data_IF_011359589786
#
_entry.id   IF_011359589786
#
_cell.length_a   1.000
_cell.length_b   1.000
_cell.length_c   1.000
_cell.angle_alpha   90.00
_cell.angle_beta   90.00
_cell.angle_gamma   90.00
#
_symmetry.space_group_name_H-M   'P 1'
#
loop_
_entity.id
_entity.type
_entity.pdbx_description
1 polymer ?
#
# COMPACT_ATOMS: atom_id res chain seq x y z
N UNK A 1 31.49 19.76 1.22
CA UNK A 1 31.10 19.24 2.81
C UNK A 1 29.94 19.74 3.47
N UNK A 2 28.87 18.99 3.66
CA UNK A 2 27.74 18.95 3.98
C UNK A 2 27.42 19.58 5.20
N UNK A 3 26.74 20.74 5.98
CA UNK A 3 26.69 21.03 7.26
C UNK A 3 26.01 19.80 8.41
N UNK A 4 26.64 19.47 9.55
CA UNK A 4 26.77 17.87 10.39
C UNK A 4 25.43 18.42 10.67
N UNK A 5 23.96 17.74 10.58
CA UNK A 5 22.51 17.74 10.96
C UNK A 5 21.89 18.15 9.98
N UNK A 6 22.01 17.96 8.75
CA UNK A 6 20.96 18.19 7.43
C UNK A 6 20.52 16.72 7.03
N UNK A 7 19.33 16.02 7.38
CA UNK A 7 18.82 15.15 6.91
C UNK A 7 18.74 15.14 5.90
N UNK A 8 19.07 13.99 4.57
CA UNK A 8 19.23 13.31 3.44
C UNK A 8 17.88 14.66 3.06
N UNK A 9 17.80 15.55 2.09
CA UNK A 9 16.72 15.70 1.15
C UNK A 9 16.75 15.76 0.19
N UNK A 10 15.56 15.24 -0.46
CA UNK A 10 15.64 15.59 -2.25
C UNK A 10 14.88 16.67 -2.94
N UNK A 11 15.44 17.43 -3.69
CA UNK A 11 15.07 18.52 -4.63
C UNK A 11 14.74 18.14 -5.76
N UNK A 12 13.55 18.16 -6.21
CA UNK A 12 13.00 18.19 -8.25
C UNK A 12 12.76 19.73 -8.98
N UNK A 13 13.60 19.81 -9.21
CA UNK A 13 12.84 21.29 -10.63
C UNK A 13 11.86 20.63 -11.66
N UNK A 14 10.96 21.54 -11.27
CA UNK A 14 10.26 21.34 -12.36
C UNK A 14 10.04 22.91 -13.42
N UNK A 15 10.30 22.43 -15.01
CA UNK A 15 9.77 23.50 -15.86
C UNK A 15 9.03 24.86 -15.63
N UNK A 16 9.17 25.98 -15.73
CA UNK A 16 8.47 27.10 -15.41
C UNK A 16 8.54 27.78 -14.49
N UNK A 17 9.19 27.03 -13.18
CA UNK A 17 9.65 27.72 -11.96
C UNK A 17 11.19 27.85 -11.50
N UNK A 18 11.75 28.50 -12.02
CA UNK A 18 12.98 29.40 -12.40
C UNK A 18 13.65 30.18 -11.26
N UNK A 19 13.31 30.08 -10.07
CA UNK A 19 13.19 31.01 -8.73
C UNK A 19 13.20 30.22 -7.74
N UNK A 20 13.61 30.88 -6.53
CA UNK A 20 13.24 30.18 -5.20
C UNK A 20 12.18 31.08 -4.73
N UNK A 21 11.60 31.54 -5.04
CA UNK A 21 9.94 32.93 -4.89
C UNK A 21 8.79 31.94 -5.55
N UNK A 22 9.32 31.39 -6.64
CA UNK A 22 8.32 30.99 -7.50
C UNK A 22 8.11 29.50 -7.29
N UNK A 23 9.49 28.79 -6.44
CA UNK A 23 9.29 27.68 -6.18
C UNK A 23 8.55 27.12 -4.67
N UNK A 24 8.61 28.37 -4.01
CA UNK A 24 7.88 29.01 -2.55
C UNK A 24 6.43 28.41 -3.07
N UNK A 25 5.80 29.25 -4.36
CA UNK A 25 4.50 29.11 -4.37
C UNK A 25 4.04 27.21 -4.56
N UNK A 26 4.32 26.58 -4.65
CA UNK A 26 4.56 24.92 -5.01
C UNK A 26 4.20 24.29 -3.20
N UNK A 27 4.79 25.11 -2.50
CA UNK A 27 5.19 24.60 -0.78
C UNK A 27 3.39 24.43 -0.83
N UNK A 28 3.31 22.96 -0.14
CA UNK A 28 2.10 22.49 0.21
C UNK A 28 1.10 21.61 -0.57
N UNK A 29 1.25 22.06 -1.90
CA UNK A 29 0.96 21.05 -3.26
C UNK A 29 1.11 20.10 -2.60
N UNK A 30 0.14 19.04 -3.29
CA UNK A 30 0.46 17.46 -3.40
C UNK A 30 0.73 17.03 -4.95
N UNK A 31 2.28 16.70 -5.37
CA UNK A 31 2.76 16.04 -6.27
C UNK A 31 1.47 14.55 -6.88
N UNK A 32 1.08 14.32 -7.54
CA UNK A 32 0.47 13.50 -8.14
C UNK A 32 0.57 12.66 -9.96
N UNK A 33 0.51 12.01 -10.08
CA UNK A 33 0.25 11.35 -11.30
C UNK A 33 -0.82 10.83 -11.81
N UNK A 34 -1.37 10.69 -12.64
CA UNK A 34 -2.95 9.94 -13.47
C UNK A 34 -2.54 8.22 -13.14
N UNK A 35 -3.52 7.87 -12.66
CA UNK A 35 -3.29 6.45 -12.59
C UNK A 35 -2.89 5.43 -13.90
N UNK A 36 -3.05 6.10 -14.81
CA UNK A 36 -2.84 5.93 -16.49
C UNK A 36 -1.36 5.92 -16.44
N UNK A 37 -0.54 6.40 -16.08
CA UNK A 37 0.85 7.22 -16.20
C UNK A 37 1.87 5.82 -14.97
N UNK A 38 1.03 5.17 -14.51
CA UNK A 38 1.71 4.32 -13.72
C UNK A 38 2.74 3.30 -14.41
N UNK A 39 3.76 3.27 -13.94
CA UNK A 39 4.77 1.96 -13.94
C UNK A 39 4.16 0.38 -13.91
N UNK A 40 4.15 -0.16 -15.28
CA UNK A 40 4.01 -1.84 -14.97
C UNK A 40 5.15 -2.13 -13.69
N UNK A 41 4.50 -2.93 -12.77
CA UNK A 41 5.08 -3.43 -11.74
C UNK A 41 5.54 -5.07 -12.14
N UNK A 42 7.04 -5.49 -11.23
CA UNK A 42 7.06 -6.90 -11.86
C UNK A 42 5.88 -7.81 -11.32
N UNK A 43 6.07 -9.03 -11.47
CA UNK A 43 5.14 -10.07 -11.06
C UNK A 43 4.81 -10.24 -9.32
N UNK A 44 3.61 -10.34 -8.86
CA UNK A 44 3.52 -10.52 -6.83
C UNK A 44 4.45 -9.04 -6.90
N UNK A 45 4.46 -7.81 -7.40
CA UNK A 45 4.48 -6.55 -6.71
C UNK A 45 3.18 -5.68 -6.80
N UNK A 46 2.35 -4.72 -6.28
CA UNK A 46 1.16 -4.32 -6.27
C UNK A 46 1.73 -2.98 -5.65
N UNK A 47 1.26 -1.66 -6.02
CA UNK A 47 0.60 -0.48 -5.30
C UNK A 47 -0.30 -0.71 -4.50
N UNK A 48 0.51 -0.03 -3.36
CA UNK A 48 -0.12 -0.13 -2.07
C UNK A 48 -2.13 0.69 -2.20
N UNK A 49 -2.62 1.44 -3.12
CA UNK A 49 -3.62 2.41 -3.39
C UNK A 49 -4.94 0.99 -4.53
N UNK A 50 -4.02 -0.15 -4.56
CA UNK A 50 -4.44 -0.84 -5.71
C UNK A 50 -5.61 -1.69 -4.53
N UNK A 51 -4.07 -2.11 -3.72
CA UNK A 51 -5.17 -3.36 -2.57
C UNK A 51 -6.04 -3.20 -2.11
N UNK A 52 -6.55 -1.33 -1.71
CA UNK A 52 -7.70 -1.14 -0.47
C UNK A 52 -9.04 -1.42 -1.37
N UNK A 53 -9.90 -1.90 -1.17
CA UNK A 53 -11.28 -2.28 -1.56
C UNK A 53 -10.97 -4.39 -1.95
N UNK A 54 -10.10 -4.32 -2.11
CA UNK A 54 -9.82 -5.87 -2.49
C UNK A 54 -10.48 -6.98 -1.21
N UNK A 55 -11.44 -7.63 -1.84
CA UNK A 55 -12.23 -8.84 -0.70
C UNK A 55 -11.00 -9.47 -0.70
N UNK A 56 -10.97 -9.71 1.16
CA UNK A 56 -10.17 -11.03 1.59
C UNK A 56 -11.19 -12.38 1.74
N UNK A 57 -10.59 -13.92 0.94
CA UNK A 57 -11.12 -14.82 1.37
C UNK A 57 -10.53 -15.97 1.52
N UNK A 58 -11.28 -16.63 2.32
CA UNK A 58 -9.82 -18.23 2.57
C UNK A 58 -9.83 -19.33 1.23
N UNK A 59 -8.88 -19.84 1.31
CA UNK A 59 -8.31 -20.79 0.53
C UNK A 59 -9.53 -21.66 0.07
N UNK A 60 -10.95 -21.90 0.77
CA UNK A 60 -11.64 -22.57 1.26
C UNK A 60 -13.43 -21.68 0.31
N UNK A 61 -12.87 -20.52 0.18
CA UNK A 61 -14.04 -19.88 -0.24
C UNK A 61 -14.51 -18.99 0.76
N UNK A 62 -14.19 -19.16 1.56
CA UNK A 62 -14.88 -18.19 3.38
C UNK A 62 -14.28 -17.01 3.15
N UNK A 63 -15.40 -15.96 3.27
CA UNK A 63 -15.62 -14.46 3.22
C UNK A 63 -14.64 -14.43 4.81
N UNK A 64 -14.00 -13.09 4.62
CA UNK A 64 -13.07 -12.71 5.75
C UNK A 64 -13.74 -11.10 5.82
N UNK A 65 -13.74 -10.68 4.79
CA UNK A 65 -13.65 -9.34 4.84
C UNK A 65 -13.38 -8.50 3.95
N UNK A 66 -12.55 -7.47 3.66
CA UNK A 66 -12.23 -5.74 3.03
C UNK A 66 -10.75 -5.37 3.51
N UNK A 67 -10.08 -4.95 2.34
CA UNK A 67 -8.73 -4.35 2.85
C UNK A 67 -9.20 -3.00 3.30
N UNK A 68 -8.87 -2.30 4.38
CA UNK A 68 -8.90 -1.15 4.63
C UNK A 68 -7.65 -0.32 4.04
N UNK A 69 -6.77 -0.62 4.59
CA UNK A 69 -5.17 -0.43 4.14
C UNK A 69 -3.73 -1.54 4.13
N UNK A 70 -2.93 -0.68 4.06
CA UNK A 70 -1.83 -1.77 4.02
C UNK A 70 -0.58 -1.26 5.09
N UNK A 71 -0.63 -1.64 6.14
CA UNK A 71 0.15 -1.03 7.49
C UNK A 71 1.58 -1.83 6.95
N UNK A 72 2.89 -1.30 7.66
CA UNK A 72 4.15 -1.22 7.66
C UNK A 72 4.66 -1.37 8.65
N UNK A 73 5.13 -2.01 9.28
CA UNK A 73 5.71 -2.36 10.29
C UNK A 73 6.59 -3.27 10.40
N UNK A 74 7.78 -2.50 10.95
CA UNK A 74 8.95 -3.73 11.44
C UNK A 74 9.71 -4.23 10.08
N UNK A 75 9.72 -4.07 9.05
CA UNK A 75 10.12 -4.27 7.97
C UNK A 75 8.87 -5.30 7.14
N UNK A 76 7.70 -5.59 7.88
CA UNK A 76 6.80 -6.47 7.12
C UNK A 76 5.73 -5.47 6.85
N UNK A 77 4.82 -5.87 5.75
CA UNK A 77 3.47 -5.09 5.04
C UNK A 77 2.28 -6.22 5.94
N UNK A 78 1.90 -5.45 6.34
CA UNK A 78 0.30 -6.28 6.89
C UNK A 78 -0.93 -5.64 6.25
N UNK A 79 -1.83 -6.11 5.47
CA UNK A 79 -3.53 -6.02 5.23
C UNK A 79 -3.77 -5.93 6.52
N UNK A 80 -4.73 -4.48 6.60
CA UNK A 80 -5.65 -4.19 7.54
C UNK A 80 -7.07 -4.51 7.13
N UNK A 81 -7.52 -5.52 7.46
CA UNK A 81 -9.00 -5.89 6.88
C UNK A 81 -9.64 -5.46 7.63
N UNK A 82 -10.89 -5.18 7.34
CA UNK A 82 -12.50 -5.42 7.92
C UNK A 82 -13.11 -6.21 7.90
N UNK A 83 -13.39 -6.72 9.01
CA UNK A 83 -14.13 -7.80 9.29
C UNK A 83 -15.37 -8.29 9.09
N UNK A 84 -16.11 -8.88 7.84
CA UNK A 84 -17.30 -9.05 7.72
C UNK A 84 -18.40 -8.92 8.85
N UNK A 85 -18.03 -9.44 9.93
CA UNK A 85 -18.42 -9.60 11.10
C UNK A 85 -18.36 -8.79 12.15
N UNK A 86 -17.68 -7.77 11.77
CA UNK A 86 -17.28 -6.64 12.72
C UNK A 86 -15.53 -6.70 13.59
N UNK A 87 -14.71 -6.63 13.95
CA UNK A 87 -13.75 -6.54 14.15
C UNK A 87 -12.46 -6.16 12.88
N UNK A 88 -11.30 -6.49 13.01
CA UNK A 88 -9.95 -6.44 12.19
C UNK A 88 -9.18 -6.91 12.17
N UNK A 89 -8.97 -7.89 11.16
CA UNK A 89 -7.50 -8.78 10.74
C UNK A 89 -6.46 -8.51 10.52
N UNK A 90 -5.46 -8.32 10.98
CA UNK A 90 -4.02 -7.92 10.63
C UNK A 90 -3.35 -9.02 10.30
N UNK A 91 -3.13 -9.01 8.68
CA UNK A 91 -2.63 -10.20 7.77
C UNK A 91 -1.25 -9.99 7.20
N UNK A 92 -0.69 -10.32 7.73
CA UNK A 92 0.82 -10.39 6.99
C UNK A 92 0.86 -10.91 5.62
N UNK A 93 1.29 -9.59 4.71
CA UNK A 93 1.83 -10.09 3.03
C UNK A 93 2.51 -10.74 2.74
N UNK A 94 2.53 -12.31 3.64
CA UNK A 94 3.96 -13.05 3.40
C UNK A 94 3.49 -13.70 2.00
N UNK A 95 3.89 -14.81 1.04
CA UNK A 95 3.79 -15.87 0.09
C UNK A 95 3.13 -16.75 0.55
N UNK A 96 3.60 -17.27 1.67
CA UNK A 96 2.29 -18.24 2.74
C UNK A 96 1.16 -18.11 2.79
N UNK A 97 0.85 -17.08 3.35
CA UNK A 97 -0.59 -16.49 3.34
C UNK A 97 -1.18 -15.78 2.60
N UNK A 98 -0.74 -14.90 1.53
CA UNK A 98 -0.97 -14.11 0.70
C UNK A 98 -1.12 -15.03 -0.36
N UNK A 99 -1.47 -16.25 -0.54
CA UNK A 99 -1.91 -17.14 -2.14
C UNK A 99 -2.38 -16.46 -3.23
N UNK A 100 -3.13 -15.56 -3.31
CA UNK A 100 -3.25 -15.08 -4.67
C UNK A 100 -3.90 -13.63 -4.30
N UNK A 101 -3.33 -12.64 -4.90
CA UNK A 101 -3.35 -10.96 -5.08
C UNK A 101 -4.13 -11.05 -6.72
N UNK A 102 -5.05 -10.92 -7.00
CA UNK A 102 -6.04 -10.32 -7.80
C UNK A 102 -6.62 -9.01 -8.03
N UNK A 103 -5.92 -8.15 -8.41
CA UNK A 103 -6.15 -6.56 -8.65
C UNK A 103 -6.98 -6.10 -9.32
N UNK A 104 -7.51 -6.59 -10.57
CA UNK A 104 -8.46 -7.24 -11.55
C UNK A 104 -9.83 -7.18 -10.93
N UNK A 105 -9.93 -8.28 -10.05
CA UNK A 105 -11.01 -8.74 -9.71
C UNK A 105 -11.40 -8.23 -8.04
N UNK A 106 -10.45 -7.48 -7.33
CA UNK A 106 -10.38 -6.94 -6.10
C UNK A 106 -10.68 -8.30 -5.61
N UNK A 107 -9.52 -9.28 -5.31
CA UNK A 107 -9.47 -10.15 -4.72
C UNK A 107 -8.16 -10.65 -4.13
N UNK A 108 -8.36 -10.87 -2.48
CA UNK A 108 -7.01 -11.32 -2.21
C UNK A 108 -7.53 -12.71 -1.50
N UNK A 109 -6.51 -13.80 -1.80
CA UNK A 109 -7.29 -15.10 -1.46
C UNK A 109 -5.84 -15.17 -0.47
N UNK A 110 -5.95 -15.92 1.01
CA UNK A 110 -5.33 -16.33 1.97
C UNK A 110 -5.81 -17.34 2.57
N UNK A 111 -4.33 -18.34 2.77
CA UNK A 111 -4.17 -19.48 3.75
C UNK A 111 -3.31 -19.35 4.80
N UNK A 112 -4.03 -18.58 5.87
CA UNK A 112 -3.42 -18.74 7.20
C UNK A 112 -3.39 -19.05 8.24
N UNK A 113 -2.09 -19.44 9.17
CA UNK A 113 -1.94 -20.01 10.24
C UNK A 113 -3.10 -20.41 10.98
N UNK A 114 -3.60 -21.31 11.73
CA UNK A 114 -4.69 -21.45 13.12
C UNK A 114 -4.17 -20.36 13.82
N UNK A 115 -5.34 -20.23 14.41
CA UNK A 115 -4.91 -18.95 15.45
C UNK A 115 -5.12 -17.42 14.62
N UNK A 116 -4.50 -17.29 13.39
CA UNK A 116 -4.18 -16.06 13.37
C UNK A 116 -5.82 -15.52 13.06
N UNK A 117 -6.56 -15.99 12.42
CA UNK A 117 -8.22 -15.13 12.26
C UNK A 117 -8.87 -15.71 13.49
N UNK A 118 -8.61 -15.48 14.72
CA UNK A 118 -9.34 -15.54 16.13
C UNK A 118 -9.47 -14.29 16.24
N UNK A 119 -10.72 -13.54 16.57
CA UNK A 119 -10.78 -12.82 17.08
C UNK A 119 -11.64 -12.46 18.77
#
# INVERSE_FOLDING_TARGET
>A
MFPAGLKPSRASKFAGYDSIDAAKELAGFQLAVPASDRIELPKDQFYEWELAGCRVEATDGKSIGMVREVMRTGGVEILVVAGDAGGEFLIPMAQEICVEIDIDRKLVRVDPPEGLLEL
#
